data_IF_308635058283
#
_entry.id   IF_308635058283
#
_cell.length_a   1.000
_cell.length_b   1.000
_cell.length_c   1.000
_cell.angle_alpha   90.00
_cell.angle_beta   90.00
_cell.angle_gamma   90.00
#
_symmetry.space_group_name_H-M   'P 1'
#
loop_
_entity.id
_entity.type
_entity.pdbx_description
1 polymer ?
#
# COMPACT_ATOMS: atom_id res chain seq x y z
N UNK A 1 -5.20 16.66 8.63
CA UNK A 1 -5.92 15.76 9.63
C UNK A 1 -4.58 14.24 9.45
N UNK A 2 -4.28 14.06 10.58
CA UNK A 2 -3.21 13.07 10.93
C UNK A 2 -4.52 11.54 10.33
N UNK A 3 -3.65 10.59 9.29
CA UNK A 3 -4.29 9.41 9.26
C UNK A 3 -4.35 8.68 11.04
N UNK A 4 -5.01 7.09 11.07
CA UNK A 4 -4.96 6.23 12.08
C UNK A 4 -3.82 5.81 11.53
N UNK A 5 -3.04 5.43 12.46
CA UNK A 5 -1.62 4.27 12.62
C UNK A 5 -1.97 3.08 12.23
N UNK A 6 -3.06 2.27 12.37
CA UNK A 6 -3.02 0.80 12.26
C UNK A 6 -3.66 0.97 10.86
N UNK A 7 -4.37 1.99 10.40
CA UNK A 7 -4.55 2.58 8.65
C UNK A 7 -3.53 2.85 7.66
N UNK A 8 -2.26 2.91 8.17
CA UNK A 8 -1.29 3.39 7.47
C UNK A 8 -0.69 1.87 7.27
N UNK A 9 -0.46 1.17 8.58
CA UNK A 9 0.23 0.12 8.91
C UNK A 9 -0.45 -1.38 7.50
N UNK A 10 -1.98 -0.96 7.89
CA UNK A 10 -2.88 -1.72 6.79
C UNK A 10 -2.83 -1.47 5.54
N UNK A 11 -2.28 -0.24 5.21
CA UNK A 11 -2.32 0.34 3.58
C UNK A 11 -0.63 -0.16 3.61
N UNK A 12 0.31 -0.19 4.22
CA UNK A 12 1.58 -0.47 3.94
C UNK A 12 2.22 -1.89 3.55
N UNK A 13 1.01 -2.89 4.14
CA UNK A 13 1.32 -4.15 3.91
C UNK A 13 0.12 -4.71 2.72
N UNK A 14 -0.17 -3.78 2.05
CA UNK A 14 -0.97 -3.81 0.79
C UNK A 14 0.36 -3.07 -0.34
N UNK A 15 0.90 -2.12 -0.06
CA UNK A 15 2.11 -1.50 -0.87
C UNK A 15 3.16 -1.60 -1.06
N UNK A 16 3.57 -3.26 -1.27
CA UNK A 16 4.46 -3.79 -0.90
C UNK A 16 4.85 -3.80 -2.85
N UNK A 17 6.12 -3.25 -3.09
CA UNK A 17 6.92 -3.23 -4.17
C UNK A 17 6.69 -1.45 -4.88
N UNK A 18 5.86 -0.60 -4.09
CA UNK A 18 5.65 1.03 -4.54
C UNK A 18 6.74 1.90 -3.88
N UNK A 19 7.57 2.45 -4.84
CA UNK A 19 8.60 3.08 -4.70
C UNK A 19 7.68 4.73 -4.21
N UNK A 20 7.97 5.56 -3.85
CA UNK A 20 7.69 7.03 -3.54
C UNK A 20 6.83 7.75 -4.22
N UNK A 21 7.12 7.44 -5.54
CA UNK A 21 6.24 8.03 -6.73
C UNK A 21 4.84 7.48 -7.10
N UNK A 22 4.85 6.09 -6.55
CA UNK A 22 3.75 5.34 -7.12
C UNK A 22 2.67 5.61 -5.30
N UNK A 23 3.11 5.58 -4.37
CA UNK A 23 2.66 6.47 -2.97
C UNK A 23 2.38 7.64 -3.49
N UNK A 24 2.93 8.22 -4.16
CA UNK A 24 2.20 9.94 -4.74
C UNK A 24 0.80 9.28 -5.66
N UNK A 25 1.08 8.54 -6.61
CA UNK A 25 -0.20 8.72 -6.94
C UNK A 25 -1.03 7.86 -6.15
N UNK A 26 -1.04 7.23 -5.99
CA UNK A 26 -1.45 6.09 -4.98
C UNK A 26 -2.92 7.52 -4.37
N UNK A 27 -1.91 8.26 -3.33
CA UNK A 27 -2.66 9.26 -2.63
C UNK A 27 -3.33 10.62 -3.86
N UNK A 28 -3.04 10.88 -4.82
CA UNK A 28 -4.01 11.40 -5.97
C UNK A 28 -5.01 10.48 -6.29
N UNK A 29 -4.80 9.33 -6.69
CA UNK A 29 -6.07 8.58 -7.50
C UNK A 29 -7.31 8.35 -6.11
N UNK A 30 -6.52 8.08 -4.79
CA UNK A 30 -7.84 8.15 -3.55
C UNK A 30 -8.61 9.67 -3.91
N UNK A 31 -7.91 10.68 -3.95
CA UNK A 31 -8.48 11.87 -3.60
C UNK A 31 -9.67 11.88 -5.21
N UNK A 32 -9.45 11.59 -6.43
CA UNK A 32 -10.04 11.31 -7.97
C UNK A 32 -10.57 10.55 -7.10
N UNK A 33 -10.82 9.56 -6.57
CA UNK A 33 -12.00 8.58 -6.56
C UNK A 33 -12.71 9.55 -5.46
N UNK A 34 -12.57 9.90 -4.28
CA UNK A 34 -13.56 10.53 -3.13
C UNK A 34 -14.05 11.94 -4.17
N UNK A 35 -13.00 12.60 -4.93
CA UNK A 35 -14.16 13.89 -5.91
C UNK A 35 -14.99 13.29 -7.16
N UNK A 36 -14.76 11.73 -7.63
CA UNK A 36 -15.95 11.42 -7.84
C UNK A 36 -17.08 11.34 -7.78
N UNK A 37 -16.70 10.56 -6.55
CA UNK A 37 -18.09 9.85 -5.28
C UNK A 37 -18.70 11.06 -5.22
N UNK A 38 -18.20 12.29 -4.85
CA UNK A 38 -18.92 13.23 -4.38
C UNK A 38 -19.53 14.35 -5.49
N UNK A 39 -18.83 14.15 -6.54
CA UNK A 39 -19.38 15.29 -7.80
C UNK A 39 -19.25 14.52 -8.99
N UNK A 40 -20.27 13.86 -9.06
CA UNK A 40 -20.27 12.99 -10.44
C UNK A 40 -20.68 13.46 -11.65
N UNK A 41 -21.36 15.01 -11.39
CA UNK A 41 -21.68 15.58 -12.36
C UNK A 41 -20.55 16.71 -12.85
N UNK A 42 -19.05 15.99 -12.25
CA UNK A 42 -18.01 17.11 -13.02
C UNK A 42 -17.77 16.10 -14.23
N UNK A 43 -18.18 15.10 -14.66
CA UNK A 43 -17.96 13.76 -15.74
C UNK A 43 -19.27 13.88 -17.06
N UNK A 44 -20.53 14.87 -16.33
CA UNK A 44 -21.49 14.89 -17.32
C UNK A 44 -21.72 16.10 -18.05
N UNK A 45 -21.13 17.12 -17.32
CA UNK A 45 -21.77 18.41 -18.00
C UNK A 45 -20.37 19.58 -18.20
N UNK A 46 -20.28 19.88 -19.29
CA UNK A 46 -19.26 21.16 -19.64
C UNK A 46 -19.41 21.97 -18.94
N UNK A 47 -20.09 22.67 -17.83
CA UNK A 47 -20.65 23.42 -17.37
C UNK A 47 -20.04 24.00 -16.22
N UNK A 48 -19.54 25.35 -16.04
CA UNK A 48 -18.67 25.74 -14.74
C UNK A 48 -18.96 25.06 -13.67
N UNK A 49 -19.00 24.21 -12.88
CA UNK A 49 -19.66 23.99 -11.33
C UNK A 49 -19.14 24.86 -10.12
N UNK A 50 -19.86 25.33 -9.25
CA UNK A 50 -19.41 25.83 -7.74
C UNK A 50 -18.91 24.30 -7.10
N UNK A 51 -18.23 24.18 -6.68
CA UNK A 51 -17.70 22.87 -6.00
C UNK A 51 -17.17 23.33 -4.48
N UNK A 52 -18.08 22.56 -3.67
CA UNK A 52 -17.57 23.09 -2.09
C UNK A 52 -16.55 21.88 -1.71
N UNK A 53 -14.87 22.61 -1.68
CA UNK A 53 -14.07 21.54 -1.16
C UNK A 53 -13.73 20.78 -0.12
N UNK A 54 -14.47 21.48 0.61
CA UNK A 54 -14.55 21.24 2.39
C UNK A 54 -15.29 19.99 2.24
N UNK A 55 -16.79 19.59 1.16
CA UNK A 55 -17.24 17.96 1.42
C UNK A 55 -16.73 16.84 1.10
N UNK A 56 -15.43 17.02 0.30
CA UNK A 56 -14.53 16.30 -0.31
C UNK A 56 -14.16 15.44 0.80
N UNK A 57 -14.51 14.22 1.13
CA UNK A 57 -14.09 13.31 2.33
C UNK A 57 -13.61 11.93 1.92
N UNK A 58 -12.22 11.87 1.67
CA UNK A 58 -11.56 10.56 1.48
C UNK A 58 -11.83 9.79 2.77
N UNK A 59 -12.18 8.88 2.22
CA UNK A 59 -12.40 7.28 2.93
C UNK A 59 -11.53 6.21 2.87
N UNK A 60 -11.00 5.74 3.69
CA UNK A 60 -10.29 4.14 3.72
C UNK A 60 -10.77 3.34 2.42
N UNK A 61 -11.88 3.63 1.82
CA UNK A 61 -12.08 2.48 0.53
C UNK A 61 -11.49 3.29 -0.56
N UNK A 62 -11.48 4.60 -0.79
CA UNK A 62 -10.44 4.96 -1.83
C UNK A 62 -9.59 4.67 -2.27
N UNK A 63 -8.85 4.66 -1.20
CA UNK A 63 -7.60 4.16 -1.43
C UNK A 63 -7.26 2.42 -1.78
N UNK A 64 -8.47 1.92 -0.98
CA UNK A 64 -8.29 0.21 -1.73
C UNK A 64 -8.69 -0.10 -2.70
N UNK A 65 -9.55 1.06 -3.65
CA UNK A 65 -9.62 0.94 -4.69
C UNK A 65 -8.62 1.58 -5.46
N UNK A 66 -8.09 2.57 -4.92
CA UNK A 66 -7.00 2.96 -5.89
C UNK A 66 -5.52 1.85 -6.05
N UNK A 67 -5.65 1.38 -5.09
CA UNK A 67 -4.34 0.52 -4.88
C UNK A 67 -4.72 -0.58 -5.96
N UNK A 68 -5.64 -0.94 -6.26
CA UNK A 68 -6.72 -1.97 -7.63
C UNK A 68 -6.25 -1.54 -8.88
N UNK A 69 -6.17 -0.11 -8.78
CA UNK A 69 -6.23 0.44 -10.09
C UNK A 69 -4.52 1.04 -10.59
N UNK A 70 -3.54 0.92 -9.49
CA UNK A 70 -2.29 1.27 -9.82
C UNK A 70 -1.36 0.09 -9.98
N UNK A 71 -0.77 -0.30 -10.85
CA UNK A 71 0.11 -0.70 -11.12
C UNK A 71 1.90 -0.19 -10.67
N UNK A 72 2.57 -1.23 -9.31
CA UNK A 72 3.34 0.17 -9.23
C UNK A 72 4.89 -0.54 -9.65
N UNK A 73 5.86 0.57 -9.88
CA UNK A 73 6.80 0.51 -10.56
C UNK A 73 7.71 -0.70 -10.32
N UNK A 74 7.70 -1.33 -9.49
CA UNK A 74 9.00 -1.99 -9.64
C UNK A 74 8.09 -3.50 -10.48
N UNK A 75 7.08 -3.78 -10.66
CA UNK A 75 5.62 -4.88 -11.16
C UNK A 75 6.24 -4.58 -12.83
N UNK A 76 6.23 -3.16 -13.12
CA UNK A 76 6.19 -3.20 -14.59
C UNK A 76 7.47 -3.45 -15.18
N UNK A 77 8.75 -3.50 -14.39
CA UNK A 77 9.82 -4.97 -14.90
C UNK A 77 9.76 -6.10 -14.59
N UNK A 78 9.68 -6.13 -13.34
CA UNK A 78 9.87 -7.56 -13.08
C UNK A 78 8.43 -7.91 -12.25
N UNK A 79 7.75 -9.60 -12.44
CA UNK A 79 6.83 -9.51 -11.60
C UNK A 79 7.77 -10.47 -9.96
N UNK A 80 7.54 -9.62 -8.97
CA UNK A 80 8.19 -9.93 -7.96
C UNK A 80 6.58 -10.94 -7.10
N UNK A 81 7.24 -12.29 -6.77
CA UNK A 81 6.45 -12.83 -5.98
C UNK A 81 6.61 -13.12 -4.99
N UNK A 82 7.30 -12.15 -4.17
CA UNK A 82 6.91 -11.93 -2.39
C UNK A 82 6.55 -11.40 -2.20
N UNK A 83 5.97 -12.36 -1.37
CA UNK A 83 4.35 -11.69 0.06
C UNK A 83 4.71 -12.29 1.48
N UNK A 84 4.25 -11.29 2.56
CA UNK A 84 4.26 -12.12 3.71
C UNK A 84 3.13 -13.11 3.36
N UNK A 85 3.64 -14.08 4.65
CA UNK A 85 2.53 -15.30 4.99
C UNK A 85 1.08 -14.56 5.40
N UNK A 86 0.06 -15.26 4.55
CA UNK A 86 -0.91 -14.63 5.07
C UNK A 86 -1.27 -14.78 6.53
N UNK A 87 -2.71 -13.99 7.27
CA UNK A 87 -2.71 -14.72 8.52
C UNK A 87 -2.79 -16.06 8.55
N UNK A 88 -3.76 -16.90 7.51
CA UNK A 88 -4.39 -18.11 8.04
C UNK A 88 -3.64 -19.36 8.06
N UNK A 89 -2.22 -19.09 7.07
CA UNK A 89 -1.24 -19.88 6.86
C UNK A 89 0.07 -19.53 8.37
N UNK A 90 0.16 -18.13 8.24
CA UNK A 90 1.34 -18.12 9.28
C UNK A 90 1.53 -19.12 10.18
N UNK A 91 0.01 -19.79 11.30
CA UNK A 91 0.64 -20.43 12.61
C UNK A 91 1.50 -22.02 11.71
N UNK A 92 0.89 -22.18 10.88
CA UNK A 92 1.50 -23.24 10.06
C UNK A 92 3.16 -23.42 10.02
N UNK A 93 2.93 -21.66 9.01
CA UNK A 93 4.75 -22.29 8.68
C UNK A 93 5.67 -21.44 9.15
N UNK A 94 4.83 -20.25 10.31
CA UNK A 94 6.09 -18.92 10.68
C UNK A 94 7.56 -20.13 11.86
N UNK A 95 6.73 -21.38 12.12
CA UNK A 95 8.33 -21.79 12.75
C UNK A 95 9.24 -22.44 12.17
N UNK A 96 8.92 -22.83 10.58
CA UNK A 96 9.78 -22.88 9.87
C UNK A 96 10.07 -21.99 9.07
N UNK A 97 9.83 -20.97 8.69
CA UNK A 97 10.05 -19.60 8.48
C UNK A 97 11.54 -19.16 9.55
N UNK A 98 11.22 -19.16 10.60
CA UNK A 98 11.93 -18.20 11.68
C UNK A 98 13.15 -19.63 11.60
N UNK A 99 13.22 -20.86 11.51
CA UNK A 99 14.19 -21.60 11.84
C UNK A 99 15.32 -21.55 10.46
N UNK A 100 14.89 -21.51 9.16
CA UNK A 100 15.27 -21.04 7.77
C UNK A 100 15.89 -19.79 7.99
N UNK A 101 15.26 -18.79 8.83
CA UNK A 101 16.17 -17.03 8.39
C UNK A 101 17.04 -17.28 9.84
N UNK A 102 17.33 -17.90 10.72
CA UNK A 102 18.06 -18.74 11.70
C UNK A 102 19.47 -19.42 11.12
N UNK A 103 18.91 -20.04 10.05
CA UNK A 103 19.71 -20.76 9.82
C UNK A 103 20.83 -19.47 8.81
N UNK A 104 19.64 -19.12 7.97
CA UNK A 104 20.66 -18.30 6.67
C UNK A 104 21.57 -17.17 7.45
N UNK A 105 20.72 -16.63 8.77
CA UNK A 105 21.83 -15.37 9.57
C UNK A 105 23.30 -15.94 9.81
N UNK A 106 23.22 -17.29 10.36
CA UNK A 106 24.15 -17.82 10.62
C UNK A 106 25.41 -17.99 9.34
N UNK A 107 24.75 -18.49 8.24
CA UNK A 107 25.33 -18.97 6.71
C UNK A 107 26.29 -17.17 6.57
N UNK A 108 25.01 -16.23 6.53
CA UNK A 108 24.71 -14.90 5.54
C UNK A 108 25.10 -13.70 6.68
N UNK A 109 25.91 -13.56 7.50
CA UNK A 109 25.78 -12.40 8.46
C UNK A 109 25.62 -11.44 8.26
N UNK A 110 26.32 -10.69 7.51
CA UNK A 110 26.10 -9.39 6.87
C UNK A 110 25.04 -8.63 6.14
N UNK A 111 24.03 -10.12 5.70
CA UNK A 111 23.63 -9.60 4.61
C UNK A 111 22.06 -9.21 5.33
N UNK A 112 21.56 -10.12 6.35
CA UNK A 112 20.32 -10.33 7.21
C UNK A 112 20.63 -9.65 8.44
N UNK A 113 21.78 -8.58 8.76
CA UNK A 113 22.05 -7.79 10.05
C UNK A 113 21.24 -6.45 9.33
N UNK A 114 21.02 -6.59 8.25
CA UNK A 114 20.64 -4.95 7.09
C UNK A 114 19.04 -5.27 7.53
N UNK A 115 18.46 -6.38 6.97
CA UNK A 115 17.28 -6.97 7.14
C UNK A 115 16.28 -6.17 8.26
N UNK A 116 17.23 -6.98 9.26
CA UNK A 116 16.39 -6.22 10.59
C UNK A 116 16.13 -5.15 11.53
N UNK A 117 17.03 -4.18 10.18
CA UNK A 117 16.88 -2.78 10.46
C UNK A 117 15.50 -2.47 10.04
N UNK A 118 15.34 -3.01 9.12
CA UNK A 118 13.74 -2.48 7.96
C UNK A 118 12.50 -2.99 8.74
N UNK A 119 12.49 -3.73 9.47
CA UNK A 119 11.36 -4.26 10.52
C UNK A 119 10.82 -3.84 12.24
N UNK A 120 12.00 -2.53 12.16
CA UNK A 120 11.77 -1.79 13.55
C UNK A 120 11.10 0.04 13.51
N UNK A 121 10.85 0.36 12.17
CA UNK A 121 10.25 0.92 12.26
C UNK A 121 8.58 1.07 11.36
#
# INVERSE_FOLDING_TARGET
PRLNDDFISELAEKCVGYCGADLKALCTEAAMLALRRRYPQIYITNEALQLDVSSINISAKDFFDAVNNIIPTSQRAVNTPARALPARVRPLLQRLLDRVMCQLSDIFPPCLAQAASLDAV
#
